data_IF_579491100827
#
_entry.id   IF_579491100827
#
_cell.length_a   1.000
_cell.length_b   1.000
_cell.length_c   1.000
_cell.angle_alpha   90.00
_cell.angle_beta   90.00
_cell.angle_gamma   90.00
#
_symmetry.space_group_name_H-M   'P 1'
#
loop_
_entity.id
_entity.type
_entity.pdbx_description
1 polymer ?
#
# COMPACT_ATOMS: atom_id res chain seq x y z
N UNK A 1 -9.40 10.27 22.89
CA UNK A 1 -7.98 10.51 22.46
C UNK A 1 -8.74 10.18 20.54
N UNK A 2 -8.54 9.32 20.05
CA UNK A 2 -8.90 9.11 18.56
C UNK A 2 -9.98 10.17 17.75
N UNK A 3 -10.69 11.23 18.76
CA UNK A 3 -11.68 11.81 17.88
C UNK A 3 -11.17 12.63 17.89
N UNK A 4 -10.26 13.78 18.90
CA UNK A 4 -9.72 14.56 18.96
C UNK A 4 -8.62 14.95 18.14
N UNK A 5 -7.64 13.68 17.75
CA UNK A 5 -6.66 13.40 16.79
C UNK A 5 -7.37 13.97 15.55
N UNK A 6 -8.26 13.15 15.32
CA UNK A 6 -9.08 13.24 13.88
C UNK A 6 -9.84 14.79 13.54
N UNK A 7 -10.33 15.39 14.57
CA UNK A 7 -10.67 16.92 14.63
C UNK A 7 -9.28 17.89 14.44
N UNK A 8 -8.10 17.54 15.23
CA UNK A 8 -6.90 18.43 14.79
C UNK A 8 -6.17 18.21 13.25
N UNK A 9 -6.63 16.64 12.89
CA UNK A 9 -6.05 16.40 11.38
C UNK A 9 -6.88 17.11 10.25
N UNK A 10 -8.22 17.10 10.58
CA UNK A 10 -9.42 17.80 9.73
C UNK A 10 -8.34 19.67 9.76
N UNK A 11 -8.21 19.90 10.50
CA UNK A 11 -7.76 21.66 10.82
C UNK A 11 -6.55 21.19 9.68
N UNK A 12 -5.81 20.22 9.34
CA UNK A 12 -4.36 20.62 8.76
C UNK A 12 -4.55 19.89 7.46
N UNK A 13 -5.43 19.57 6.51
CA UNK A 13 -5.86 18.73 5.68
C UNK A 13 -5.21 17.12 5.75
N UNK A 14 -4.65 16.43 6.89
CA UNK A 14 -4.54 15.48 7.37
C UNK A 14 -5.12 14.01 7.52
N UNK A 15 -4.78 13.16 6.85
CA UNK A 15 -5.50 11.59 7.00
C UNK A 15 -5.03 11.26 8.59
N UNK A 16 -5.79 10.46 9.25
CA UNK A 16 -5.88 9.64 10.52
C UNK A 16 -6.20 7.91 10.38
N UNK A 17 -4.70 7.47 10.32
CA UNK A 17 -4.78 5.58 10.54
C UNK A 17 -5.02 5.35 11.89
N UNK A 18 -5.90 4.34 12.55
CA UNK A 18 -6.12 4.14 13.39
C UNK A 18 -5.01 2.08 13.66
N UNK A 19 -4.07 2.72 14.07
CA UNK A 19 -3.43 1.60 14.63
C UNK A 19 -3.05 0.98 15.95
N UNK A 20 -3.26 -0.67 16.54
CA UNK A 20 -2.81 -0.99 17.77
C UNK A 20 -1.23 -1.74 17.05
N UNK A 21 -0.11 -1.17 17.71
CA UNK A 21 0.90 -1.30 17.71
C UNK A 21 1.34 -2.68 18.34
N UNK A 22 0.53 -3.48 19.20
CA UNK A 22 0.55 -4.44 20.21
C UNK A 22 -0.46 -5.59 19.22
N UNK A 23 -1.27 -5.32 18.61
CA UNK A 23 -1.76 -6.25 17.81
C UNK A 23 -1.27 -6.24 16.17
N UNK A 24 -0.27 -5.49 15.99
CA UNK A 24 0.06 -6.02 14.94
C UNK A 24 1.64 -6.50 14.99
N UNK A 25 2.20 -6.37 16.25
CA UNK A 25 2.94 -7.38 16.50
C UNK A 25 3.19 -7.95 17.08
N UNK A 26 1.88 -8.75 17.38
CA UNK A 26 2.03 -10.26 17.78
C UNK A 26 0.89 -10.76 16.27
N UNK A 27 0.67 -9.83 15.43
CA UNK A 27 0.04 -10.57 13.91
C UNK A 27 0.97 -11.08 13.35
N UNK A 28 2.77 -10.75 13.73
CA UNK A 28 3.63 -10.87 12.39
C UNK A 28 4.57 -12.11 12.99
N UNK A 29 3.75 -12.61 14.26
CA UNK A 29 4.55 -13.96 14.77
C UNK A 29 3.77 -15.21 14.28
N UNK A 30 2.47 -14.97 14.04
CA UNK A 30 1.35 -15.73 13.93
C UNK A 30 1.42 -15.91 12.05
N UNK A 31 1.48 -17.40 11.48
CA UNK A 31 1.03 -17.84 10.03
C UNK A 31 -0.19 -17.33 10.02
N UNK A 32 -0.34 -17.56 8.48
CA UNK A 32 -1.81 -17.00 7.43
C UNK A 32 -3.30 -17.56 8.38
N UNK A 33 -3.15 -18.63 9.04
CA UNK A 33 -4.58 -19.40 9.28
C UNK A 33 -4.72 -18.69 10.75
N UNK A 34 -3.91 -18.49 11.54
CA UNK A 34 -3.29 -18.16 13.19
C UNK A 34 -3.81 -16.70 12.46
N UNK A 35 -3.37 -15.93 11.93
CA UNK A 35 -3.93 -14.56 11.85
C UNK A 35 -5.36 -14.32 11.35
N UNK A 36 -5.67 -15.28 10.74
CA UNK A 36 -7.19 -14.91 10.46
C UNK A 36 -8.13 -15.35 11.33
N UNK A 37 -7.98 -15.58 11.85
CA UNK A 37 -8.80 -16.47 12.93
C UNK A 37 -8.62 -15.41 14.70
N UNK A 38 -7.10 -15.22 14.51
CA UNK A 38 -7.00 -13.77 15.61
C UNK A 38 -7.57 -12.64 15.64
N UNK A 39 -7.63 -11.94 14.35
CA UNK A 39 -8.65 -10.98 13.58
C UNK A 39 -10.25 -11.08 13.87
N UNK A 40 -10.79 -12.51 13.47
CA UNK A 40 -12.06 -12.81 13.89
C UNK A 40 -11.91 -13.05 15.30
N UNK A 41 -11.22 -12.56 15.86
CA UNK A 41 -11.64 -12.72 17.32
C UNK A 41 -11.69 -11.56 18.18
N UNK A 42 -11.12 -10.76 17.47
CA UNK A 42 -10.99 -9.19 17.40
C UNK A 42 -12.11 -8.53 17.03
N UNK A 43 -13.06 -9.05 16.17
CA UNK A 43 -13.87 -8.26 15.64
C UNK A 43 -13.29 -7.42 13.99
N UNK A 44 -12.16 -8.16 13.80
CA UNK A 44 -11.87 -7.13 12.40
C UNK A 44 -12.34 -8.13 11.23
N UNK A 45 -12.86 -7.37 10.51
CA UNK A 45 -13.32 -8.42 9.19
C UNK A 45 -12.39 -7.94 8.43
N UNK A 46 -12.11 -9.42 7.62
CA UNK A 46 -10.49 -9.30 6.94
C UNK A 46 -9.49 -8.52 6.87
N UNK A 47 -8.52 -8.43 5.93
CA UNK A 47 -7.56 -8.11 6.04
C UNK A 47 -6.83 -6.56 6.40
N UNK A 48 -8.02 -5.90 7.16
CA UNK A 48 -8.28 -4.78 7.69
C UNK A 48 -7.68 -4.36 8.87
N UNK A 49 -6.33 -4.95 8.81
CA UNK A 49 -5.46 -4.14 9.95
C UNK A 49 -5.19 -3.29 9.50
N UNK A 50 -4.16 -2.52 11.06
CA UNK A 50 -3.55 -1.05 11.25
C UNK A 50 -2.44 -1.39 10.17
N UNK A 51 -1.72 -1.96 9.73
CA UNK A 51 -0.81 -1.93 9.15
C UNK A 51 -0.49 -2.06 7.28
N UNK A 52 -1.12 -2.50 7.13
CA UNK A 52 -2.19 -2.71 5.27
C UNK A 52 -2.58 -1.14 5.32
N UNK A 53 -3.34 -0.81 6.19
CA UNK A 53 -4.01 0.38 6.13
C UNK A 53 -2.84 1.47 6.05
N UNK A 54 -1.95 1.69 6.98
CA UNK A 54 -0.84 2.56 6.73
C UNK A 54 -0.05 2.31 5.87
N UNK A 55 0.36 1.30 5.07
CA UNK A 55 1.37 1.40 3.98
C UNK A 55 0.70 2.13 2.57
N UNK A 56 -1.02 1.47 3.09
CA UNK A 56 -1.84 2.44 1.38
C UNK A 56 -2.02 3.97 1.52
N UNK A 57 -1.90 4.04 2.67
CA UNK A 57 -2.35 5.57 3.37
C UNK A 57 -0.77 6.56 2.94
N UNK A 58 0.20 5.78 3.35
CA UNK A 58 1.11 6.33 3.34
C UNK A 58 1.87 6.54 1.27
N UNK A 59 1.57 5.19 0.78
CA UNK A 59 1.12 5.27 -0.79
C UNK A 59 0.82 6.40 -1.20
N UNK A 60 -0.59 6.54 -0.89
CA UNK A 60 -1.32 7.48 -1.24
C UNK A 60 -0.88 9.28 -1.37
N UNK A 61 -0.35 9.47 0.19
CA UNK A 61 0.37 10.27 0.71
C UNK A 61 1.18 10.56 -0.38
N UNK A 62 2.30 9.90 -0.68
CA UNK A 62 3.64 10.00 -1.47
C UNK A 62 3.08 9.92 -2.88
N UNK A 63 1.84 10.30 -2.99
CA UNK A 63 1.53 10.14 -4.38
C UNK A 63 1.65 9.14 -6.01
N UNK A 64 2.19 7.93 -4.67
CA UNK A 64 2.41 6.85 -5.54
C UNK A 64 0.87 5.91 -6.37
N UNK A 65 1.81 5.15 -7.31
CA UNK A 65 0.69 3.98 -7.80
C UNK A 65 1.50 3.09 -7.89
N UNK A 66 0.79 1.64 -8.23
CA UNK A 66 1.64 0.76 -8.47
C UNK A 66 0.89 -0.12 -10.10
N UNK A 67 1.67 -0.04 -10.77
CA UNK A 67 1.51 -1.13 -11.70
C UNK A 67 2.08 -2.80 -12.20
N UNK A 68 1.62 -3.18 -12.96
CA UNK A 68 1.97 -4.89 -12.42
C UNK A 68 2.94 -5.29 -14.39
N UNK A 69 3.91 -6.48 -14.39
CA UNK A 69 4.51 -6.71 -15.48
C UNK A 69 4.09 -8.41 -15.05
N UNK A 70 3.20 -9.20 -15.46
CA UNK A 70 2.95 -10.53 -15.38
C UNK A 70 3.46 -11.10 -16.48
N UNK A 71 4.31 -12.19 -16.31
CA UNK A 71 4.36 -13.49 -17.33
C UNK A 71 4.59 -14.90 -16.58
N UNK A 72 4.94 -16.35 -17.30
CA UNK A 72 5.27 -17.30 -16.79
C UNK A 72 5.99 -16.92 -15.49
N UNK A 73 7.09 -16.27 -15.75
CA UNK A 73 8.23 -16.22 -14.95
C UNK A 73 8.33 -15.70 -13.55
N UNK A 74 7.92 -14.32 -13.90
CA UNK A 74 7.31 -13.59 -13.27
C UNK A 74 6.07 -12.60 -13.02
N UNK A 75 5.40 -12.00 -11.66
CA UNK A 75 4.58 -11.25 -11.85
C UNK A 75 4.85 -10.05 -10.33
N UNK A 76 5.40 -9.21 -11.01
CA UNK A 76 5.94 -8.03 -10.18
C UNK A 76 4.80 -6.75 -10.10
N UNK A 77 4.94 -6.31 -8.88
CA UNK A 77 4.75 -4.91 -8.84
C UNK A 77 5.47 -3.93 -8.71
N UNK A 78 5.44 -2.49 -10.08
CA UNK A 78 6.06 -1.55 -9.72
C UNK A 78 5.67 -0.02 -9.16
N UNK A 79 6.60 0.36 -8.30
CA UNK A 79 6.13 2.00 -7.77
C UNK A 79 6.55 2.78 -9.15
N UNK A 80 5.87 3.20 -9.20
CA UNK A 80 5.28 4.90 -9.90
C UNK A 80 5.06 5.81 -9.31
N UNK A 81 5.21 7.01 -9.82
CA UNK A 81 4.44 8.33 -9.15
C UNK A 81 3.49 8.11 -9.58
N UNK A 82 2.27 8.70 -9.14
CA UNK A 82 0.35 9.06 -10.12
C UNK A 82 0.93 9.83 -10.99
N UNK A 83 0.66 9.32 -12.34
CA UNK A 83 0.38 10.74 -13.76
C UNK A 83 1.52 10.49 -14.22
N UNK A 84 2.65 9.43 -13.98
CA UNK A 84 3.86 9.11 -14.81
C UNK A 84 2.61 8.69 -16.34
N UNK A 85 3.64 8.95 -17.56
CA UNK A 85 3.32 8.09 -19.38
C UNK A 85 3.59 6.86 -18.91
N UNK A 86 3.85 6.36 -20.04
CA UNK A 86 3.98 5.08 -20.36
C UNK A 86 5.68 4.90 -20.74
N UNK A 87 5.98 5.90 -21.23
CA UNK A 87 7.59 6.03 -21.52
C UNK A 87 8.06 5.94 -20.06
N UNK A 88 7.92 7.00 -19.29
CA UNK A 88 8.09 7.39 -17.98
C UNK A 88 8.36 6.14 -16.83
N UNK A 89 7.28 5.29 -16.79
CA UNK A 89 6.92 3.90 -16.35
C UNK A 89 7.35 2.84 -16.58
N UNK A 90 7.90 3.18 -17.75
CA UNK A 90 8.73 1.51 -18.70
C UNK A 90 10.58 2.23 -17.93
N UNK A 91 10.58 3.35 -18.35
CA UNK A 91 11.59 3.65 -17.52
C UNK A 91 12.46 3.29 -15.97
N UNK A 92 10.66 2.90 -15.20
CA UNK A 92 11.36 2.14 -14.04
C UNK A 92 12.16 0.78 -14.13
N UNK A 93 11.05 0.34 -15.18
CA UNK A 93 12.17 -1.29 -15.54
C UNK A 93 13.51 -1.15 -15.89
N UNK A 94 13.49 -0.11 -16.93
CA UNK A 94 15.07 -0.08 -17.53
C UNK A 94 14.87 1.34 -18.00
N UNK A 95 16.26 1.91 -18.26
CA UNK A 95 16.51 3.80 -18.63
C UNK A 95 16.43 3.36 -20.06
N UNK A 96 16.69 2.26 -20.73
CA UNK A 96 16.33 2.12 -22.57
C UNK A 96 15.23 2.19 -22.58
N UNK A 97 14.00 1.49 -21.65
CA UNK A 97 12.82 1.55 -22.73
C UNK A 97 12.01 3.07 -22.27
N UNK A 98 12.12 3.79 -21.67
CA UNK A 98 11.86 5.05 -21.91
C UNK A 98 12.76 5.49 -23.10
N UNK A 99 13.65 5.61 -22.96
CA UNK A 99 14.31 5.75 -24.62
C UNK A 99 13.57 5.69 -25.81
N UNK A 100 13.63 3.86 -26.18
CA UNK A 100 12.99 3.20 -26.81
C UNK A 100 11.66 3.04 -27.17
N UNK A 101 10.77 3.54 -26.28
CA UNK A 101 9.72 3.35 -26.02
C UNK A 101 8.45 3.34 -27.86
N UNK A 102 7.80 2.89 -27.62
CA UNK A 102 7.24 2.58 -28.96
C UNK A 102 5.80 2.37 -28.23
N UNK A 103 5.37 1.31 -27.70
CA UNK A 103 3.55 1.48 -27.17
C UNK A 103 3.97 0.77 -25.59
N UNK A 104 3.04 0.56 -24.94
CA UNK A 104 2.02 -0.32 -24.05
C UNK A 104 0.84 -0.93 -24.06
N UNK A 105 0.62 -1.90 -23.63
CA UNK A 105 -0.25 -2.68 -24.02
C UNK A 105 -1.29 -2.99 -22.63
#
# INVERSE_FOLDING_TARGET
>A
WVEEVREFAKANDAEVIVVSAQVESELVELDEESRKEFLAELGVAGDATGLPALIKASYELLNLSTYFTSGPTETRAWTIRSGMTAPEAAGVIHTDFQRGFIRAE
#
